data_IF_919014001039
#
_entry.id   IF_919014001039
#
_cell.length_a   1.000
_cell.length_b   1.000
_cell.length_c   1.000
_cell.angle_alpha   90.00
_cell.angle_beta   90.00
_cell.angle_gamma   90.00
#
_symmetry.space_group_name_H-M   'P 1'
#
loop_
_entity.id
_entity.type
_entity.pdbx_description
1 polymer ?
#
# COMPACT_ATOMS: atom_id res chain seq x y z
N UNK A 1 -23.16 43.38 0.63
CA UNK A 1 -21.64 42.43 -0.26
C UNK A 1 -21.21 43.10 -1.40
N UNK A 2 -19.63 42.78 -1.12
CA UNK A 2 -19.25 43.82 -1.72
C UNK A 2 -19.23 43.07 -3.17
N UNK A 3 -18.82 43.19 -4.60
CA UNK A 3 -18.92 42.11 -5.64
C UNK A 3 -18.11 41.40 -5.76
N UNK A 4 -16.61 41.13 -5.09
CA UNK A 4 -15.89 40.63 -4.94
C UNK A 4 -15.79 39.46 -4.20
N UNK A 5 -16.51 40.06 -3.00
CA UNK A 5 -16.77 38.62 -1.65
C UNK A 5 -17.90 37.39 -2.18
N UNK A 6 -18.98 38.05 -3.21
CA UNK A 6 -19.80 37.53 -3.98
C UNK A 6 -19.79 36.62 -4.72
N UNK A 7 -18.48 36.79 -5.54
CA UNK A 7 -17.35 36.44 -6.46
C UNK A 7 -16.64 34.76 -5.78
N UNK A 8 -15.94 35.15 -4.77
CA UNK A 8 -15.45 34.26 -3.85
C UNK A 8 -16.20 33.51 -3.45
N UNK A 9 -17.13 33.60 -3.23
CA UNK A 9 -17.99 32.38 -2.27
C UNK A 9 -18.65 32.08 -3.15
N UNK A 10 -19.16 32.62 -4.44
CA UNK A 10 -19.61 31.84 -5.61
C UNK A 10 -18.55 30.66 -6.11
N UNK A 11 -17.36 30.64 -6.47
CA UNK A 11 -16.22 30.12 -6.61
C UNK A 11 -16.10 29.02 -5.52
N UNK A 12 -15.97 29.31 -4.09
CA UNK A 12 -15.79 28.51 -3.24
C UNK A 12 -17.17 27.29 -3.35
N UNK A 13 -18.20 27.93 -2.74
CA UNK A 13 -19.41 26.69 -3.34
C UNK A 13 -19.63 26.03 -4.74
N UNK A 14 -19.29 26.56 -5.36
CA UNK A 14 -19.27 25.60 -7.05
C UNK A 14 -18.19 25.07 -7.02
N UNK A 15 -17.09 24.93 -6.29
CA UNK A 15 -15.92 24.21 -6.55
C UNK A 15 -16.20 22.81 -5.17
N UNK A 16 -17.20 23.10 -3.75
CA UNK A 16 -17.05 21.93 -3.11
C UNK A 16 -18.26 21.00 -3.75
N UNK A 17 -19.13 21.58 -4.73
CA UNK A 17 -20.08 20.92 -5.36
C UNK A 17 -19.64 20.22 -6.54
N UNK A 18 -18.55 20.49 -7.63
CA UNK A 18 -17.74 20.09 -8.18
C UNK A 18 -16.74 18.64 -7.45
N UNK A 19 -16.26 18.93 -6.09
CA UNK A 19 -15.63 18.16 -5.48
C UNK A 19 -16.08 17.30 -4.84
N UNK A 20 -17.35 17.31 -4.37
CA UNK A 20 -18.37 16.23 -4.01
C UNK A 20 -19.02 15.33 -5.13
N UNK A 21 -18.93 16.17 -6.24
CA UNK A 21 -19.69 15.43 -7.24
C UNK A 21 -18.49 14.47 -7.69
N UNK A 22 -17.08 14.56 -8.00
CA UNK A 22 -15.94 14.01 -8.28
C UNK A 22 -15.78 12.81 -7.57
N UNK A 23 -15.49 12.71 -6.13
CA UNK A 23 -15.56 11.98 -5.10
C UNK A 23 -16.49 11.21 -5.39
N UNK A 24 -17.93 11.29 -5.14
CA UNK A 24 -19.08 10.20 -5.06
C UNK A 24 -18.82 9.32 -6.47
N UNK A 25 -18.24 10.01 -7.61
CA UNK A 25 -18.08 8.43 -8.83
C UNK A 25 -17.18 7.68 -8.52
N UNK A 26 -16.14 7.70 -7.54
CA UNK A 26 -14.82 6.79 -7.61
C UNK A 26 -15.25 5.29 -7.33
N UNK A 27 -14.58 4.59 -7.58
CA UNK A 27 -14.82 3.39 -7.49
C UNK A 27 -14.38 2.63 -5.98
N UNK A 28 -14.37 1.45 -5.09
CA UNK A 28 -14.20 1.25 -3.50
C UNK A 28 -13.17 1.10 -3.86
N UNK A 29 -12.21 -0.16 -4.95
CA UNK A 29 -11.04 0.27 -5.26
C UNK A 29 -9.80 1.05 -5.18
N UNK A 30 -10.25 2.34 -5.26
CA UNK A 30 -9.97 3.52 -5.55
C UNK A 30 -9.56 4.51 -3.72
N UNK A 31 -10.29 4.01 -2.44
CA UNK A 31 -10.70 5.11 -1.86
C UNK A 31 -8.76 4.73 -0.90
N UNK A 32 -8.45 3.70 -1.11
CA UNK A 32 -7.15 4.36 -0.52
C UNK A 32 -6.05 4.66 -1.28
N UNK A 33 -5.52 4.53 -2.32
CA UNK A 33 -5.11 5.65 -3.23
C UNK A 33 -5.53 6.92 -3.19
N UNK A 34 -7.49 6.96 -3.18
CA UNK A 34 -7.77 8.49 -3.22
C UNK A 34 -7.10 9.08 -1.99
N UNK A 35 -7.45 8.29 -0.92
CA UNK A 35 -6.95 8.68 0.43
C UNK A 35 -5.78 9.45 0.39
N UNK A 36 -4.77 8.67 -0.04
CA UNK A 36 -3.16 9.32 -0.17
C UNK A 36 -3.47 10.28 -1.39
N UNK A 37 -3.80 10.09 -2.48
CA UNK A 37 -3.79 11.30 -3.44
C UNK A 37 -4.29 13.20 -3.07
N UNK A 38 -5.47 12.55 -1.99
CA UNK A 38 -5.97 14.19 -1.27
C UNK A 38 -4.77 14.68 -0.14
N UNK A 39 -3.93 13.97 0.48
CA UNK A 39 -2.89 14.37 0.85
C UNK A 39 -2.13 15.21 0.29
N UNK A 40 -1.80 14.81 -1.00
CA UNK A 40 -1.03 15.25 -1.62
C UNK A 40 -0.92 16.72 -2.18
N UNK A 41 -2.73 16.74 -2.58
CA UNK A 41 -3.31 18.00 -2.96
C UNK A 41 -3.45 19.14 -2.29
N UNK A 42 -3.43 18.47 -0.82
CA UNK A 42 -3.03 19.55 0.23
C UNK A 42 -1.96 20.19 0.48
N UNK A 43 -1.22 20.09 -0.60
CA UNK A 43 0.50 20.46 -0.72
C UNK A 43 0.24 21.86 -1.58
N UNK A 44 -1.23 22.93 -1.63
CA UNK A 44 -1.83 23.87 -1.59
C UNK A 44 -0.67 24.54 -0.81
N UNK A 45 -0.59 24.54 0.42
CA UNK A 45 0.17 25.10 1.20
C UNK A 45 1.61 25.41 0.52
N UNK A 46 2.09 25.05 0.07
CA UNK A 46 3.56 25.81 -0.67
C UNK A 46 2.97 26.81 -1.30
N UNK A 47 1.86 27.01 -1.62
CA UNK A 47 1.51 28.42 -2.53
C UNK A 47 1.69 29.48 -1.19
N UNK A 48 0.78 29.21 -0.07
CA UNK A 48 0.95 29.94 0.69
C UNK A 48 2.56 30.48 1.60
N UNK A 49 3.45 29.54 1.51
CA UNK A 49 4.26 29.40 1.50
C UNK A 49 5.31 30.58 1.07
N UNK A 50 5.46 30.43 -0.55
CA UNK A 50 6.19 31.77 -1.12
C UNK A 50 5.19 32.99 -1.03
N UNK A 51 3.76 33.13 -1.56
CA UNK A 51 3.31 34.30 -0.34
C UNK A 51 4.11 34.98 0.62
N UNK A 52 4.06 34.20 1.78
CA UNK A 52 4.61 34.58 2.77
C UNK A 52 6.67 35.10 2.69
N UNK A 53 7.12 33.90 2.20
CA UNK A 53 8.41 34.49 1.57
C UNK A 53 8.57 35.87 0.84
N UNK A 54 7.59 35.85 -0.16
CA UNK A 54 7.75 37.41 -0.69
C UNK A 54 7.08 38.55 0.02
N UNK A 55 6.21 38.38 1.22
CA UNK A 55 6.17 39.24 2.14
C UNK A 55 7.36 39.96 3.50
N UNK A 56 8.23 38.90 3.33
CA UNK A 56 8.95 38.64 4.62
C UNK A 56 10.23 39.66 4.20
N UNK A 57 10.28 40.69 4.91
CA UNK A 57 11.80 41.92 5.88
C UNK A 57 12.04 41.57 6.70
N UNK A 58 12.35 40.68 7.97
CA UNK A 58 13.00 40.63 8.55
C UNK A 58 13.44 38.87 8.99
N UNK A 59 14.65 38.58 9.00
CA UNK A 59 15.59 37.45 8.95
C UNK A 59 14.69 36.21 9.73
N UNK A 60 13.67 36.65 10.87
CA UNK A 60 13.04 35.73 11.37
C UNK A 60 12.01 34.96 10.05
N UNK A 61 11.24 36.27 9.56
CA UNK A 61 9.90 35.72 8.70
C UNK A 61 11.10 34.82 7.42
N UNK A 62 12.02 35.15 6.86
CA UNK A 62 12.27 34.26 5.77
C UNK A 62 13.13 33.23 6.60
N UNK A 63 13.31 32.56 8.36
CA UNK A 63 13.22 31.38 8.48
C UNK A 63 12.24 30.48 8.34
N UNK A 64 10.94 31.44 8.79
CA UNK A 64 9.63 30.37 8.94
C UNK A 64 9.45 30.61 7.66
N UNK A 65 9.17 31.22 6.49
CA UNK A 65 9.06 30.64 5.12
C UNK A 65 9.82 29.60 4.88
N UNK A 66 11.24 29.21 4.91
CA UNK A 66 12.05 28.28 4.98
C UNK A 66 11.77 27.18 4.86
N UNK A 67 11.14 26.86 6.49
CA UNK A 67 10.09 25.85 7.13
C UNK A 67 9.29 25.47 6.83
N UNK A 68 8.16 26.79 6.46
CA UNK A 68 6.59 26.32 5.75
C UNK A 68 6.95 25.70 4.34
N UNK A 69 7.61 26.43 3.68
CA UNK A 69 8.57 25.66 2.38
C UNK A 69 8.77 24.39 2.33
N UNK A 70 9.82 24.08 3.25
CA UNK A 70 10.57 22.62 3.61
C UNK A 70 8.74 21.40 4.00
N UNK A 71 8.17 22.71 5.08
CA UNK A 71 7.23 21.63 5.04
C UNK A 71 5.62 21.10 3.94
N UNK A 72 5.79 21.74 3.62
CA UNK A 72 4.90 22.22 2.34
C UNK A 72 5.25 21.33 0.85
N UNK A 73 6.71 20.95 0.90
CA UNK A 73 7.41 20.00 0.15
C UNK A 73 7.40 19.17 0.51
N UNK A 74 7.81 18.57 1.67
CA UNK A 74 7.45 16.91 2.06
C UNK A 74 6.39 16.81 1.77
N UNK A 75 4.86 17.60 2.21
CA UNK A 75 3.70 16.91 1.68
C UNK A 75 2.84 17.02 0.38
N UNK A 76 3.51 17.92 -0.61
CA UNK A 76 3.57 17.14 -2.30
C UNK A 76 4.42 16.36 -2.33
N UNK A 77 5.86 15.96 -2.14
CA UNK A 77 6.71 14.86 -2.41
C UNK A 77 6.14 13.53 -1.60
N UNK A 78 5.89 13.74 -0.48
CA UNK A 78 5.54 12.08 0.05
C UNK A 78 4.16 12.14 -0.06
N UNK A 79 3.21 12.78 -0.23
CA UNK A 79 1.96 12.18 -0.78
C UNK A 79 2.32 12.16 -2.05
N UNK A 80 2.91 12.56 -3.39
CA UNK A 80 2.99 11.37 -4.62
C UNK A 80 4.17 10.34 -4.26
N UNK A 81 4.72 10.50 -3.78
CA UNK A 81 5.40 9.18 -4.19
C UNK A 81 5.49 7.72 -3.12
N UNK A 82 3.88 8.48 -2.44
CA UNK A 82 3.34 7.16 -1.62
C UNK A 82 1.57 6.84 -2.77
N UNK A 83 1.61 8.10 -3.26
CA UNK A 83 -0.24 7.76 -3.86
C UNK A 83 0.89 6.90 -5.30
N UNK A 84 1.99 7.44 -6.01
CA UNK A 84 2.46 6.43 -7.30
C UNK A 84 3.00 5.07 -6.45
N UNK A 85 3.42 4.67 -5.02
CA UNK A 85 3.49 3.17 -4.98
C UNK A 85 2.30 2.47 -4.87
N UNK A 86 1.31 3.49 -4.34
CA UNK A 86 -0.07 2.81 -4.37
C UNK A 86 -1.10 2.33 -5.52
N UNK A 87 -0.14 3.23 -6.66
CA UNK A 87 -0.87 2.93 -8.10
C UNK A 87 -0.12 1.93 -8.72
N UNK A 88 1.16 2.23 -8.63
CA UNK A 88 1.85 0.57 -8.98
C UNK A 88 1.27 -0.86 -8.73
N UNK A 89 0.92 -0.77 -7.79
CA UNK A 89 0.20 -2.18 -7.44
C UNK A 89 -1.16 -2.35 -8.56
N UNK A 90 -1.51 -1.70 -8.78
CA UNK A 90 -2.75 -1.86 -10.34
C UNK A 90 -2.18 -2.23 -11.42
N UNK A 91 -0.84 -1.63 -11.75
CA UNK A 91 -0.44 -2.10 -13.17
C UNK A 91 0.27 -3.55 -12.81
N UNK A 92 -0.45 -4.28 -13.67
CA UNK A 92 -0.26 -5.88 -13.55
C UNK A 92 1.14 -6.60 -13.75
N UNK A 93 1.40 -6.96 -13.12
CA UNK A 93 3.32 -8.05 -13.04
C UNK A 93 3.63 -7.45 -14.42
N UNK A 94 4.82 -7.32 -14.68
CA UNK A 94 5.62 -7.27 -15.72
C UNK A 94 5.31 -8.70 -15.73
N UNK A 95 4.79 -9.15 -17.32
CA UNK A 95 5.30 -10.81 -17.40
C UNK A 95 6.67 -11.60 -17.86
N UNK A 96 6.89 -11.93 -16.87
CA UNK A 96 7.81 -12.71 -16.64
C UNK A 96 9.06 -13.19 -18.18
N UNK A 97 8.34 -13.09 -19.33
CA UNK A 97 9.09 -13.25 -20.22
C UNK A 97 9.98 -11.53 -20.35
N UNK A 98 9.87 -10.45 -20.16
CA UNK A 98 10.90 -9.72 -20.53
C UNK A 98 12.18 -9.94 -19.80
N UNK A 99 12.32 -10.27 -18.70
CA UNK A 99 13.61 -10.76 -17.77
C UNK A 99 14.29 -12.23 -18.46
N UNK A 100 13.19 -13.02 -19.20
CA UNK A 100 13.72 -13.98 -19.52
C UNK A 100 14.46 -13.91 -20.86
N UNK A 101 14.00 -12.63 -21.34
CA UNK A 101 14.68 -12.53 -22.78
C UNK A 101 16.29 -11.79 -22.31
N UNK A 102 16.60 -11.27 -21.31
CA UNK A 102 17.97 -10.26 -21.08
C UNK A 102 18.94 -11.27 -20.06
N UNK A 103 18.34 -12.64 -19.83
CA UNK A 103 18.83 -13.48 -19.50
C UNK A 103 19.40 -14.03 -20.23
N UNK A 104 18.85 -14.73 -21.70
CA UNK A 104 19.35 -15.90 -22.51
C UNK A 104 19.76 -15.10 -23.05
N UNK A 105 19.62 -13.58 -23.55
CA UNK A 105 20.95 -12.94 -24.42
C UNK A 105 22.17 -13.14 -23.75
N UNK A 106 22.36 -12.88 -22.24
CA UNK A 106 23.48 -12.51 -21.28
C UNK A 106 24.37 -13.78 -21.27
N UNK A 107 23.52 -15.27 -21.42
CA UNK A 107 23.94 -16.28 -21.69
C UNK A 107 24.31 -17.49 -23.06
N UNK A 108 23.64 -16.27 -23.84
CA UNK A 108 23.78 -16.79 -25.40
C UNK A 108 25.33 -16.08 -26.17
N UNK A 109 25.84 -14.69 -25.17
CA UNK A 109 27.13 -14.19 -25.49
C UNK A 109 27.87 -14.91 -24.44
N UNK A 110 27.83 -15.16 -23.23
CA UNK A 110 28.80 -15.93 -22.50
C UNK A 110 28.86 -17.33 -23.20
N UNK A 111 28.41 -18.23 -23.74
CA UNK A 111 28.33 -19.15 -24.23
C UNK A 111 29.22 -18.86 -25.99
N UNK A 112 28.90 -17.62 -26.90
CA UNK A 112 29.91 -17.46 -27.58
C UNK A 112 31.42 -17.19 -27.68
N UNK A 113 31.38 -16.51 -26.27
CA UNK A 113 33.23 -16.09 -26.11
C UNK A 113 33.64 -17.45 -25.51
N UNK A 114 33.01 -18.18 -24.89
CA UNK A 114 34.05 -19.59 -24.01
C UNK A 114 34.54 -19.88 -25.19
N UNK A 115 34.08 -20.35 -26.80
CA UNK A 115 34.54 -21.49 -27.79
C UNK A 115 35.47 -20.62 -28.52
N UNK A 116 36.05 -19.50 -27.95
CA UNK A 116 36.87 -18.84 -28.87
C UNK A 116 38.33 -18.56 -27.98
N UNK A 117 38.22 -19.47 -26.99
CA UNK A 117 39.82 -19.66 -25.85
C UNK A 117 40.26 -20.63 -26.13
N UNK A 118 39.29 -21.68 -26.21
CA UNK A 118 39.87 -22.96 -26.76
C UNK A 118 40.98 -23.75 -27.31
N UNK A 119 41.62 -22.55 -28.13
CA UNK A 119 43.01 -22.94 -29.22
C UNK A 119 43.97 -22.36 -28.62
N UNK A 120 44.14 -21.71 -27.81
CA UNK A 120 45.56 -21.60 -27.22
C UNK A 120 46.15 -22.45 -25.68
N UNK A 121 47.18 -22.74 -25.69
CA UNK A 121 48.08 -23.10 -24.53
C UNK A 121 47.77 -24.31 -23.41
N UNK A 122 48.26 -25.89 -24.27
CA UNK A 122 48.37 -26.43 -23.99
C UNK A 122 49.68 -26.18 -22.23
N UNK A 123 49.34 -26.49 -21.29
CA UNK A 123 50.53 -26.97 -20.02
C UNK A 123 49.84 -26.85 -18.62
N UNK A 124 49.91 -27.97 -17.70
CA UNK A 124 49.53 -28.51 -17.13
C UNK A 124 51.18 -27.99 -16.21
N UNK A 125 51.17 -28.11 -14.30
CA UNK A 125 50.41 -28.72 -13.51
C UNK A 125 50.12 -28.12 -12.76
N UNK A 126 49.44 -27.73 -11.39
CA UNK A 126 50.03 -29.21 -10.50
C UNK A 126 48.53 -29.05 -9.72
N UNK A 127 48.83 -30.29 -8.49
CA UNK A 127 47.86 -30.61 -7.40
C UNK A 127 48.40 -29.51 -6.33
N UNK A 128 47.65 -29.15 -5.51
CA UNK A 128 48.03 -28.71 -3.99
C UNK A 128 46.57 -28.22 -3.30
N UNK A 129 46.49 -29.37 -2.61
CA UNK A 129 45.39 -29.82 -1.30
C UNK A 129 45.78 -29.54 0.36
N UNK A 130 44.84 -28.78 0.84
CA UNK A 130 45.21 -27.81 2.37
C UNK A 130 44.36 -26.66 2.47
N UNK A 131 43.14 -26.70 3.02
CA UNK A 131 42.91 -27.50 4.21
C UNK A 131 42.81 -26.90 5.40
N UNK A 132 41.45 -27.06 6.38
CA UNK A 132 40.76 -26.36 7.64
C UNK A 132 40.90 -24.83 8.01
N UNK A 133 40.38 -24.45 8.33
CA UNK A 133 39.54 -24.42 9.62
C UNK A 133 39.28 -23.31 10.37
N UNK A 134 37.88 -22.99 10.84
CA UNK A 134 37.90 -22.56 11.98
C UNK A 134 37.69 -21.01 11.73
N UNK A 135 36.61 -20.46 12.29
CA UNK A 135 35.30 -20.33 13.23
C UNK A 135 34.45 -19.11 13.51
N UNK A 136 33.48 -19.96 14.34
CA UNK A 136 32.07 -19.06 13.66
C UNK A 136 32.19 -18.11 14.91
N UNK A 137 30.96 -17.19 15.19
CA UNK A 137 30.60 -16.71 16.57
C UNK A 137 31.18 -15.53 16.88
N UNK A 138 30.64 -13.96 16.56
CA UNK A 138 31.01 -13.01 17.23
C UNK A 138 29.05 -13.18 17.31
N UNK A 139 28.62 -13.55 18.46
CA UNK A 139 27.58 -13.33 19.22
C UNK A 139 26.52 -12.31 18.84
N UNK A 140 25.41 -12.06 18.50
CA UNK A 140 24.24 -12.25 18.87
C UNK A 140 23.99 -11.09 20.15
N UNK A 141 23.30 -10.37 19.42
CA UNK A 141 22.33 -9.32 21.02
C UNK A 141 20.33 -10.11 20.76
N UNK A 142 20.57 -11.05 21.47
CA UNK A 142 19.14 -11.97 22.00
C UNK A 142 18.92 -10.67 22.60
N UNK A 143 17.37 -10.06 22.79
CA UNK A 143 16.80 -10.99 22.97
C UNK A 143 16.19 -11.10 24.52
N UNK A 144 15.36 -10.22 24.55
CA UNK A 144 14.30 -10.11 26.22
C UNK A 144 12.94 -9.90 25.57
N UNK A 145 12.71 -11.30 25.52
CA UNK A 145 11.38 -11.68 25.52
C UNK A 145 10.70 -11.89 27.07
N UNK A 146 9.82 -11.20 27.39
CA UNK A 146 8.70 -11.88 28.25
C UNK A 146 8.81 -10.57 29.98
N UNK A 147 7.99 -10.78 30.16
CA UNK A 147 6.38 -11.45 30.68
C UNK A 147 5.66 -9.66 30.64
N UNK A 148 4.13 -10.31 30.39
CA UNK A 148 3.45 -10.31 31.44
C UNK A 148 1.90 -10.56 30.79
N UNK A 149 1.48 -11.71 30.73
CA UNK A 149 -0.15 -11.92 30.20
C UNK A 149 -1.00 -11.26 31.70
N UNK A 150 -1.90 -10.49 31.27
CA UNK A 150 -3.65 -11.16 31.12
C UNK A 150 -4.06 -10.84 32.50
N UNK A 151 -4.71 -9.64 32.91
CA UNK A 151 -6.33 -9.35 33.46
C UNK A 151 -7.12 -8.54 32.04
N UNK A 152 -8.14 -9.04 31.38
CA UNK A 152 -9.60 -8.99 31.66
C UNK A 152 -9.90 -7.51 32.27
N UNK A 153 -10.78 -7.04 31.06
CA UNK A 153 -11.91 -5.94 31.21
C UNK A 153 -12.27 -5.25 29.96
N UNK A 154 -13.60 -6.30 29.91
CA UNK A 154 -14.70 -5.81 29.56
C UNK A 154 -14.60 -5.00 28.36
N UNK A 155 -15.09 -5.18 27.04
CA UNK A 155 -15.55 -4.76 25.90
C UNK A 155 -17.12 -3.89 26.02
N UNK A 156 -16.91 -2.65 26.20
CA UNK A 156 -18.31 -1.61 26.35
C UNK A 156 -19.20 -1.94 24.83
N UNK A 157 -19.94 -2.90 25.04
CA UNK A 157 -21.24 -3.42 23.72
C UNK A 157 -22.47 -2.68 24.58
N UNK A 158 -23.28 -1.65 23.53
CA UNK A 158 -24.16 -0.98 24.12
C UNK A 158 -25.47 -1.96 24.15
N UNK A 159 -26.36 -2.08 25.38
CA UNK A 159 -27.38 -3.01 25.54
C UNK A 159 -28.70 -2.24 25.11
N UNK A 160 -28.76 -3.35 23.43
CA UNK A 160 -30.06 -3.05 23.02
C UNK A 160 -30.95 -4.18 23.57
N UNK A 161 -31.71 -3.80 24.32
CA UNK A 161 -32.81 -4.30 24.72
C UNK A 161 -34.53 -4.90 23.84
N UNK A 162 -34.51 -6.15 23.84
CA UNK A 162 -35.84 -6.59 23.47
C UNK A 162 -35.82 -7.49 21.94
N UNK A 163 -36.52 -8.37 21.83
CA UNK A 163 -37.47 -9.10 20.63
C UNK A 163 -36.66 -10.16 19.66
N UNK A 164 -36.35 -11.57 20.79
CA UNK A 164 -36.71 -12.74 19.87
C UNK A 164 -37.50 -12.87 18.51
N UNK A 165 -36.89 -13.09 17.52
CA UNK A 165 -37.69 -13.70 16.03
C UNK A 165 -38.59 -14.92 16.52
N UNK A 166 -40.15 -14.86 15.70
CA UNK A 166 -40.80 -15.88 16.16
C UNK A 166 -40.56 -17.03 15.39
N UNK A 167 -40.57 -18.39 15.86
CA UNK A 167 -40.24 -19.50 15.47
C UNK A 167 -41.23 -19.56 14.40
N UNK A 168 -41.40 -20.51 12.88
CA UNK A 168 -41.90 -20.85 12.09
C UNK A 168 -43.15 -22.09 12.70
N UNK A 169 -44.26 -21.56 12.69
CA UNK A 169 -45.38 -22.74 13.11
C UNK A 169 -45.38 -23.80 12.02
N UNK A 170 -45.43 -25.05 12.41
CA UNK A 170 -45.67 -26.06 12.00
C UNK A 170 -47.21 -26.21 11.82
N UNK A 171 -47.17 -26.05 10.41
CA UNK A 171 -49.05 -26.37 9.68
C UNK A 171 -48.99 -28.01 9.78
N UNK A 172 -50.06 -28.56 10.60
CA UNK A 172 -50.79 -29.45 10.74
C UNK A 172 -52.19 -29.64 9.14
N UNK A 173 -51.27 -30.99 8.66
CA UNK A 173 -53.08 -31.46 8.43
C UNK A 173 -52.93 -32.88 7.16
N UNK A 174 -53.11 -33.82 7.22
CA UNK A 174 -53.66 -34.80 6.30
C UNK A 174 -53.49 -35.21 5.09
N UNK A 175 -53.05 -36.06 4.71
CA UNK A 175 -53.12 -37.19 3.94
C UNK A 175 -52.29 -38.45 3.05
N UNK A 176 -52.17 -39.28 3.67
CA UNK A 176 -52.18 -40.69 2.94
C UNK A 176 -51.26 -41.13 2.12
N UNK A 177 -50.68 -42.46 1.70
CA UNK A 177 -50.72 -43.23 2.53
C UNK A 177 -49.09 -44.71 2.15
N UNK A 178 -48.74 -45.41 2.78
CA UNK A 178 -47.70 -46.39 3.00
C UNK A 178 -47.83 -46.69 1.83
N UNK A 179 -46.82 -47.65 0.83
CA UNK A 179 -46.49 -48.37 -0.24
C UNK A 179 -45.49 -49.51 0.35
N UNK A 180 -46.11 -50.62 0.42
CA UNK A 180 -45.23 -52.00 0.66
C UNK A 180 -44.70 -52.36 1.74
N UNK A 181 -45.08 -53.29 2.83
CA UNK A 181 -45.06 -54.48 3.39
C UNK A 181 -44.50 -55.44 2.57
N UNK A 182 -43.76 -56.25 1.88
CA UNK A 182 -43.88 -57.01 0.90
C UNK A 182 -42.26 -57.26 0.48
N UNK A 183 -42.00 -58.59 1.10
CA UNK A 183 -40.78 -59.65 0.56
C UNK A 183 -39.47 -59.82 1.33
N UNK A 184 -38.98 -61.16 1.58
CA UNK A 184 -37.68 -61.44 1.43
C UNK A 184 -37.17 -60.85 2.44
N UNK A 185 -36.63 -61.56 3.47
CA UNK A 185 -35.54 -63.06 4.14
C UNK A 185 -35.94 -62.70 5.71
#
# INVERSE_FOLDING_TARGET
>A
MTPELASSISIFVLALLVGFEVISKIPTTLHTPMMSGANSIHGVVLVGAILVAGLADDPLGYVLAFLAAAFAAMNVVGGYVVTDRMLGMFRGRPSPSANAASHSASEASRSANATSHSAEASRTPEVTRRGGAETDDAKAVVGLAGAERGTSEADGRPSTSGAAPPRPAASPDSRRPDPDEGSDR
#
